data_IF_241959507867
#
_entry.id   IF_241959507867
#
_cell.length_a   1.000
_cell.length_b   1.000
_cell.length_c   1.000
_cell.angle_alpha   90.00
_cell.angle_beta   90.00
_cell.angle_gamma   90.00
#
_symmetry.space_group_name_H-M   'P 1'
#
loop_
_entity.id
_entity.type
_entity.pdbx_description
1 polymer ?
#
# COMPACT_ATOMS: atom_id res chain seq x y z
N UNK A 1 26.13 -5.15 -21.18
CA UNK A 1 26.69 -6.01 -20.02
C UNK A 1 25.91 -5.27 -19.08
N UNK A 2 24.97 -5.48 -17.99
CA UNK A 2 24.32 -4.66 -17.50
C UNK A 2 25.28 -4.46 -16.35
N UNK A 3 25.36 -3.12 -15.86
CA UNK A 3 26.10 -3.03 -14.64
C UNK A 3 25.31 -3.85 -13.37
N UNK A 4 25.26 -4.93 -12.59
CA UNK A 4 25.36 -5.31 -11.35
C UNK A 4 25.07 -3.52 -10.10
N UNK A 5 24.62 -3.04 -9.82
CA UNK A 5 24.33 -2.08 -9.16
C UNK A 5 24.12 -2.61 -7.86
N UNK A 6 25.14 -2.86 -6.56
CA UNK A 6 24.68 -2.57 -5.02
C UNK A 6 23.72 -2.03 -4.99
N UNK A 7 22.41 -2.70 -4.30
CA UNK A 7 21.17 -1.98 -4.50
C UNK A 7 21.18 -0.65 -3.48
N UNK A 8 22.04 -1.34 -2.27
CA UNK A 8 21.76 -0.26 -1.24
C UNK A 8 22.34 1.02 -1.12
N UNK A 9 23.21 1.16 -2.30
CA UNK A 9 23.91 2.61 -2.74
C UNK A 9 23.53 3.46 -3.46
N UNK A 10 22.92 3.22 -4.12
CA UNK A 10 22.19 3.67 -5.58
C UNK A 10 20.55 3.81 -5.54
N UNK A 11 20.20 3.11 -4.98
CA UNK A 11 18.37 2.87 -4.98
C UNK A 11 17.74 3.54 -3.13
N UNK A 12 16.96 3.98 -2.93
CA UNK A 12 16.05 4.47 -2.14
C UNK A 12 14.89 3.40 -2.04
N UNK A 13 14.76 2.46 -0.84
CA UNK A 13 13.95 1.36 -0.38
C UNK A 13 12.66 2.40 0.74
N UNK A 14 11.72 2.39 -0.20
CA UNK A 14 10.60 3.13 0.48
C UNK A 14 9.19 1.96 0.88
N UNK A 15 8.53 2.17 1.90
CA UNK A 15 7.31 1.30 2.15
C UNK A 15 7.19 0.22 2.97
N UNK A 16 8.66 -0.44 3.43
CA UNK A 16 9.35 -1.51 4.30
C UNK A 16 9.42 -0.89 5.89
N UNK A 17 8.60 -1.00 6.57
CA UNK A 17 8.40 -0.64 7.85
C UNK A 17 9.31 -1.65 9.15
N UNK A 18 10.01 -2.40 8.52
CA UNK A 18 10.91 -3.62 8.99
C UNK A 18 12.30 -4.23 8.47
N UNK A 19 12.24 -3.25 7.59
CA UNK A 19 13.63 -3.62 6.23
C UNK A 19 14.81 -3.37 7.65
N UNK A 20 14.87 -2.44 8.15
CA UNK A 20 16.45 -2.44 9.40
C UNK A 20 16.35 -3.61 10.08
N UNK A 21 15.58 -3.99 10.63
CA UNK A 21 15.16 -5.17 11.58
C UNK A 21 15.79 -6.55 11.14
N UNK A 22 14.88 -6.74 9.86
CA UNK A 22 14.58 -8.06 8.71
C UNK A 22 16.03 -8.45 7.95
N UNK A 23 16.48 -7.28 7.34
CA UNK A 23 17.04 -6.91 6.11
C UNK A 23 16.38 -7.98 4.65
N UNK A 24 15.33 -8.08 4.85
CA UNK A 24 14.48 -8.17 3.90
C UNK A 24 13.19 -7.51 3.47
N UNK A 25 12.31 -7.76 2.30
CA UNK A 25 11.07 -7.03 2.27
C UNK A 25 10.00 -7.89 2.30
N UNK A 26 10.30 -8.71 3.85
CA UNK A 26 8.86 -9.33 4.66
C UNK A 26 8.26 -7.82 5.51
N UNK A 27 7.06 -7.76 5.11
CA UNK A 27 6.25 -6.23 5.69
C UNK A 27 5.67 -6.25 7.29
N UNK A 28 6.23 -7.44 7.99
CA UNK A 28 5.99 -7.67 9.26
C UNK A 28 7.50 -8.46 9.85
N UNK A 29 7.57 -7.64 11.70
CA UNK A 29 8.71 -8.77 12.19
C UNK A 29 9.30 -9.95 12.02
N UNK A 30 10.38 -9.91 10.85
CA UNK A 30 10.40 -12.06 11.23
C UNK A 30 10.35 -12.40 12.55
N UNK A 31 10.89 -12.30 13.66
CA UNK A 31 10.60 -12.98 14.82
C UNK A 31 9.41 -13.20 15.18
N UNK A 32 8.36 -12.65 14.41
CA UNK A 32 7.00 -13.51 14.93
C UNK A 32 6.18 -14.10 13.64
N UNK A 33 6.99 -14.25 12.90
CA UNK A 33 6.29 -15.62 11.74
C UNK A 33 5.59 -16.12 12.46
N UNK A 34 6.65 -17.06 13.33
CA UNK A 34 5.69 -18.07 14.41
C UNK A 34 4.40 -18.12 15.18
N UNK A 35 3.99 -16.69 15.76
CA UNK A 35 3.02 -16.40 16.14
C UNK A 35 1.52 -16.32 15.01
N UNK A 36 1.53 -16.12 13.81
CA UNK A 36 0.93 -15.87 12.43
C UNK A 36 0.46 -17.15 12.19
N UNK A 37 -0.64 -17.03 11.77
CA UNK A 37 -1.42 -18.40 10.87
C UNK A 37 -0.94 -18.87 9.55
N UNK A 38 -0.83 -19.50 9.22
CA UNK A 38 -0.16 -19.98 7.66
C UNK A 38 -0.12 -18.71 6.54
N UNK A 39 -1.51 -18.68 6.61
CA UNK A 39 -1.90 -17.56 4.98
C UNK A 39 -1.28 -16.31 5.53
N UNK A 40 -0.91 -15.92 6.51
CA UNK A 40 -0.35 -14.77 6.88
C UNK A 40 1.15 -15.08 7.19
N UNK A 41 1.89 -15.60 7.51
CA UNK A 41 3.19 -16.43 7.25
C UNK A 41 3.58 -15.96 5.78
N UNK A 42 2.77 -16.30 4.65
CA UNK A 42 2.62 -16.12 3.44
C UNK A 42 2.26 -14.87 2.95
N UNK A 43 1.23 -14.32 3.01
CA UNK A 43 1.12 -13.16 2.54
C UNK A 43 1.92 -11.89 3.12
N UNK A 44 2.38 -11.45 4.40
CA UNK A 44 3.23 -11.08 4.71
C UNK A 44 4.58 -10.63 4.15
N UNK A 45 5.03 -11.59 3.08
CA UNK A 45 5.87 -11.49 2.13
C UNK A 45 5.53 -10.68 0.66
N UNK A 46 4.59 -10.58 0.70
CA UNK A 46 4.16 -9.92 -0.66
C UNK A 46 4.46 -8.18 -0.77
N UNK A 47 4.99 -8.24 -1.56
CA UNK A 47 5.60 -6.45 -1.47
C UNK A 47 4.37 -5.23 -1.71
N UNK A 48 3.60 -5.47 -1.56
CA UNK A 48 2.21 -4.12 -1.68
C UNK A 48 3.09 -2.91 -0.34
N UNK A 49 2.84 -1.95 -1.55
CA UNK A 49 3.18 -0.28 -1.13
C UNK A 49 4.77 -0.26 -1.03
N UNK A 50 5.63 -1.29 -1.05
CA UNK A 50 6.86 -1.29 -1.07
C UNK A 50 7.01 -0.65 -2.91
N UNK A 51 8.23 -0.07 -2.71
CA UNK A 51 8.75 0.93 -3.70
C UNK A 51 10.01 0.81 -4.10
N UNK A 52 11.18 0.90 -4.95
CA UNK A 52 12.52 1.64 -5.30
C UNK A 52 12.08 2.69 -6.25
N UNK A 53 13.36 3.69 -5.46
CA UNK A 53 13.61 5.26 -6.28
C UNK A 53 14.95 5.27 -6.58
N UNK A 54 15.19 5.84 -8.05
CA UNK A 54 16.07 6.34 -8.29
C UNK A 54 16.19 7.46 -9.44
N UNK A 55 17.73 7.55 -9.77
CA UNK A 55 17.71 8.59 -10.70
C UNK A 55 18.24 8.19 -12.05
N UNK A 56 18.25 8.69 -13.57
CA UNK A 56 18.88 8.34 -14.52
C UNK A 56 18.61 9.48 -15.48
N UNK A 57 19.34 9.04 -16.25
CA UNK A 57 18.97 9.49 -17.82
C UNK A 57 18.88 7.79 -19.02
N UNK A 58 19.45 7.03 -18.37
CA UNK A 58 18.80 5.34 -19.52
C UNK A 58 17.17 6.18 -20.33
N UNK A 59 17.50 5.51 -21.58
CA UNK A 59 16.14 5.54 -22.63
C UNK A 59 15.70 4.00 -22.57
N UNK A 60 16.31 3.05 -22.14
CA UNK A 60 16.37 1.80 -21.67
C UNK A 60 16.57 1.10 -20.34
N UNK A 61 15.45 0.55 -19.99
CA UNK A 61 15.47 0.02 -18.75
C UNK A 61 14.80 -1.83 -18.63
N UNK A 62 15.55 -2.17 -18.02
CA UNK A 62 15.36 -3.54 -17.32
C UNK A 62 14.95 -4.08 -16.09
N UNK A 63 14.23 -5.17 -15.85
CA UNK A 63 13.67 -5.62 -15.15
C UNK A 63 13.78 -7.15 -14.75
N UNK A 64 14.57 -7.60 -14.42
CA UNK A 64 14.66 -8.94 -13.09
C UNK A 64 14.30 -9.13 -12.31
N UNK A 65 13.41 -10.51 -12.01
CA UNK A 65 12.75 -10.42 -10.83
C UNK A 65 12.97 -11.92 -10.56
N UNK A 66 13.19 -12.82 -10.03
CA UNK A 66 13.08 -14.19 -9.28
C UNK A 66 11.90 -13.85 -7.96
N UNK A 67 10.96 -14.68 -8.56
CA UNK A 67 9.55 -14.97 -7.36
C UNK A 67 9.69 -16.05 -6.43
N UNK A 68 10.13 -16.06 -4.93
CA UNK A 68 9.98 -16.82 -4.34
C UNK A 68 8.50 -17.83 -4.31
N UNK A 69 7.51 -16.80 -4.10
CA UNK A 69 5.76 -17.26 -4.84
C UNK A 69 5.62 -16.29 -5.31
N UNK A 70 4.73 -16.53 -6.80
CA UNK A 70 3.92 -16.17 -7.23
C UNK A 70 2.59 -16.08 -6.72
N UNK A 71 1.63 -15.13 -6.61
CA UNK A 71 0.21 -15.58 -6.53
C UNK A 71 -0.42 -15.31 -8.29
N UNK A 72 -1.42 -16.24 -8.53
CA UNK A 72 -1.90 -16.08 -9.46
C UNK A 72 -3.45 -16.10 -9.28
N UNK A 73 -4.03 -15.07 -9.51
CA UNK A 73 -5.66 -15.01 -9.14
C UNK A 73 -6.30 -15.03 -10.49
N UNK A 74 -7.31 -15.35 -10.56
CA UNK A 74 -8.12 -15.18 -11.86
C UNK A 74 -9.03 -13.51 -11.68
N UNK A 75 -9.28 -13.16 -10.59
CA UNK A 75 -9.91 -11.76 -10.28
C UNK A 75 -8.89 -10.68 -10.19
N UNK A 76 -7.28 -11.09 -10.92
CA UNK A 76 -6.19 -10.13 -10.40
C UNK A 76 -5.97 -9.93 -11.79
N UNK A 77 -5.47 -9.21 -12.36
CA UNK A 77 -4.51 -8.63 -13.52
C UNK A 77 -3.35 -9.55 -13.19
N UNK A 78 -2.65 -9.95 -14.18
CA UNK A 78 -0.94 -10.31 -14.16
C UNK A 78 -0.37 -9.15 -13.69
N UNK A 79 -0.37 -7.89 -13.60
CA UNK A 79 0.19 -6.81 -13.34
C UNK A 79 -0.05 -6.25 -12.13
N UNK A 80 -1.01 -6.61 -11.28
CA UNK A 80 -1.27 -6.78 -10.11
C UNK A 80 -0.39 -8.00 -9.46
N UNK A 81 -0.74 -9.34 -9.43
CA UNK A 81 -0.23 -9.96 -8.95
C UNK A 81 1.35 -10.24 -9.02
N UNK A 82 2.05 -9.98 -10.04
CA UNK A 82 3.31 -9.83 -9.92
C UNK A 82 3.85 -9.00 -11.17
N UNK A 83 3.39 -7.50 -10.99
CA UNK A 83 3.81 -6.42 -12.07
C UNK A 83 5.08 -5.70 -11.40
N UNK A 84 5.90 -5.36 -11.72
CA UNK A 84 6.35 -3.76 -11.22
C UNK A 84 6.06 -2.74 -11.81
N UNK A 85 6.05 -1.32 -11.38
CA UNK A 85 5.12 0.07 -11.91
C UNK A 85 6.24 1.16 -12.20
N UNK A 86 6.32 0.98 -13.31
CA UNK A 86 7.44 2.72 -13.08
C UNK A 86 6.75 3.91 -13.40
N UNK A 87 6.85 4.75 -12.75
CA UNK A 87 6.46 6.22 -12.84
C UNK A 87 7.84 7.12 -12.93
N UNK A 88 7.92 8.22 -13.71
CA UNK A 88 8.85 9.14 -13.70
C UNK A 88 8.38 10.38 -13.06
N UNK A 89 9.15 11.04 -12.37
CA UNK A 89 8.75 12.73 -11.64
C UNK A 89 9.69 13.55 -12.75
N UNK A 90 8.15 13.88 -12.74
CA UNK A 90 8.20 15.56 -13.82
C UNK A 90 7.89 16.65 -13.29
N UNK A 91 8.70 17.56 -12.85
CA UNK A 91 8.26 18.94 -12.03
C UNK A 91 7.21 18.43 -11.15
N UNK A 92 7.67 17.76 -10.09
CA UNK A 92 6.95 16.94 -9.12
C UNK A 92 5.32 15.96 -9.40
N UNK A 93 5.33 16.66 -10.22
CA UNK A 93 3.98 15.20 -11.39
C UNK A 93 4.39 13.75 -11.07
N UNK A 94 4.21 12.48 -10.80
CA UNK A 94 4.31 11.15 -11.32
C UNK A 94 3.49 10.83 -12.68
N UNK A 95 4.61 10.57 -13.20
CA UNK A 95 3.51 10.44 -14.66
C UNK A 95 4.24 8.70 -14.94
N UNK A 96 2.94 7.70 -15.28
CA UNK A 96 3.12 6.44 -15.84
C UNK A 96 3.94 6.17 -16.58
N UNK A 97 5.02 5.73 -16.95
CA UNK A 97 5.76 5.14 -18.05
C UNK A 97 5.54 3.76 -18.38
N UNK A 98 5.60 2.41 -17.68
CA UNK A 98 5.11 1.16 -18.24
C UNK A 98 5.12 0.45 -16.95
N UNK A 99 4.62 -0.78 -17.10
CA UNK A 99 4.67 -1.89 -16.26
C UNK A 99 5.70 -3.19 -16.74
N UNK A 100 6.30 -3.68 -16.13
CA UNK A 100 6.77 -4.72 -16.02
C UNK A 100 6.34 -5.60 -15.54
N UNK A 101 6.32 -7.37 -16.46
CA UNK A 101 5.12 -8.19 -15.59
C UNK A 101 5.67 -9.44 -16.44
N UNK A 102 5.69 -11.02 -15.77
CA UNK A 102 6.09 -11.88 -15.87
C UNK A 102 5.33 -12.07 -17.29
N UNK A 103 5.98 -13.32 -18.39
CA UNK A 103 4.88 -13.50 -19.43
C UNK A 103 3.71 -14.88 -18.49
N UNK A 104 3.02 -15.09 -19.79
CA UNK A 104 1.87 -15.92 -19.03
C UNK A 104 2.42 -16.96 -18.52
N UNK A 105 2.64 -17.96 -17.33
CA UNK A 105 2.96 -19.21 -16.71
C UNK A 105 4.50 -18.96 -16.14
N UNK A 106 5.21 -17.50 -16.54
CA UNK A 106 6.64 -17.55 -15.86
C UNK A 106 6.86 -17.27 -14.65
N UNK A 107 7.49 -17.79 -13.44
CA UNK A 107 7.83 -17.52 -12.13
C UNK A 107 8.52 -16.35 -11.93
N UNK A 108 9.63 -15.38 -12.94
CA UNK A 108 10.53 -14.56 -13.03
C UNK A 108 9.65 -13.81 -13.87
N UNK A 109 10.69 -12.08 -14.18
CA UNK A 109 10.79 -11.17 -14.83
C UNK A 109 11.88 -11.31 -15.45
N UNK A 110 11.84 -11.35 -17.06
CA UNK A 110 13.32 -10.62 -17.60
C UNK A 110 13.09 -9.74 -18.93
N UNK A 111 12.47 -8.82 -18.45
CA UNK A 111 12.03 -7.39 -19.34
C UNK A 111 12.69 -6.06 -19.63
N UNK A 112 13.13 -5.83 -20.85
CA UNK A 112 13.46 -4.62 -21.03
C UNK A 112 12.58 -3.63 -21.83
N UNK A 113 12.48 -2.08 -21.70
CA UNK A 113 11.49 -0.87 -21.99
C UNK A 113 12.19 -0.24 -22.28
N UNK A 114 11.75 0.85 -23.54
CA UNK A 114 12.53 2.27 -23.36
C UNK A 114 11.59 3.37 -22.68
N UNK A 115 11.66 4.12 -21.72
CA UNK A 115 11.44 4.66 -20.43
C UNK A 115 11.49 6.28 -21.01
N UNK A 116 12.38 6.82 -21.89
CA UNK A 116 12.46 8.01 -22.40
C UNK A 116 13.01 8.15 -23.77
N UNK A 117 12.64 9.19 -24.52
CA UNK A 117 13.58 9.06 -25.61
C UNK A 117 14.72 10.28 -25.59
N UNK A 118 14.43 11.48 -24.37
CA UNK A 118 15.19 12.23 -23.80
C UNK A 118 16.61 12.41 -23.06
N UNK A 119 17.76 13.04 -23.32
CA UNK A 119 19.26 12.86 -22.71
C UNK A 119 18.77 13.32 -20.93
N UNK A 120 17.39 13.38 -20.21
CA UNK A 120 17.82 14.34 -19.07
C UNK A 120 17.64 12.82 -18.32
N UNK A 121 17.84 13.91 -16.81
CA UNK A 121 18.42 13.09 -16.03
C UNK A 121 16.94 13.03 -14.87
N UNK A 122 15.97 11.96 -14.79
CA UNK A 122 14.83 12.11 -13.96
C UNK A 122 15.04 11.18 -13.21
N UNK A 123 14.14 11.42 -11.78
CA UNK A 123 13.35 10.70 -10.51
C UNK A 123 12.59 9.66 -11.32
N UNK A 124 13.06 8.64 -10.92
CA UNK A 124 12.01 7.63 -10.85
C UNK A 124 11.74 6.81 -9.47
N UNK A 125 10.03 6.08 -9.68
CA UNK A 125 10.15 5.38 -8.63
C UNK A 125 9.23 4.45 -9.64
N UNK A 126 9.95 2.67 -8.84
CA UNK A 126 9.59 1.27 -9.34
C UNK A 126 8.64 0.55 -8.42
N UNK A 127 7.46 0.93 -8.41
CA UNK A 127 6.43 0.38 -7.07
C UNK A 127 6.59 -1.13 -7.78
N UNK A 128 6.63 -2.23 -6.26
CA UNK A 128 6.95 -3.76 -6.47
C UNK A 128 5.64 -4.38 -6.45
N UNK A 129 4.98 -5.48 -6.92
CA UNK A 129 4.30 -6.20 -6.94
C UNK A 129 3.39 -6.48 -5.85
N UNK A 130 1.94 -6.17 -5.86
CA UNK A 130 1.18 -6.69 -4.69
C UNK A 130 0.85 -7.59 -4.12
N UNK A 131 0.63 -8.89 -4.82
CA UNK A 131 0.56 -9.88 -4.58
C UNK A 131 1.30 -11.78 -4.48
N UNK A 132 2.78 -10.86 -4.55
CA UNK A 132 4.01 -11.69 -4.66
C UNK A 132 5.25 -11.57 -3.97
N UNK A 133 5.85 -12.63 -3.24
CA UNK A 133 7.05 -12.36 -2.92
C UNK A 133 8.56 -12.59 -4.09
N UNK A 134 8.70 -11.12 -3.65
CA UNK A 134 9.95 -11.07 -4.46
C UNK A 134 11.00 -11.44 -3.66
N UNK A 135 12.01 -12.60 -4.52
CA UNK A 135 12.67 -13.38 -3.51
C UNK A 135 14.64 -12.41 -3.68
N UNK A 136 14.19 -12.27 -5.09
CA UNK A 136 15.63 -11.26 -5.70
C UNK A 136 15.10 -10.69 -6.90
N UNK A 137 15.46 -9.20 -7.26
CA UNK A 137 15.22 -8.81 -8.09
C UNK A 137 16.61 -7.90 -8.67
N UNK A 138 16.49 -7.47 -9.79
CA UNK A 138 17.71 -6.82 -10.40
C UNK A 138 16.84 -5.68 -11.08
N UNK A 139 17.75 -4.27 -11.35
CA UNK A 139 17.34 -2.90 -12.37
C UNK A 139 18.10 -2.71 -13.06
N UNK A 140 18.22 -3.10 -14.44
CA UNK A 140 19.36 -2.82 -15.75
C UNK A 140 19.13 -1.76 -16.53
N UNK A 141 20.33 -0.95 -16.64
CA UNK A 141 20.71 0.57 -17.11
C UNK A 141 21.40 0.25 -18.43
N UNK A 142 21.43 1.24 -19.47
CA UNK A 142 22.14 1.10 -20.76
C UNK A 142 23.76 1.58 -20.04
N UNK A 143 25.00 1.02 -20.37
CA UNK A 143 26.29 1.45 -20.03
C UNK A 143 27.00 2.56 -19.53
N UNK A 144 26.32 3.53 -20.33
CA UNK A 144 26.75 4.94 -20.74
C UNK A 144 25.89 5.94 -19.42
N UNK A 145 24.84 5.20 -19.05
CA UNK A 145 23.58 5.80 -17.87
C UNK A 145 24.11 6.58 -17.07
N UNK A 146 23.65 7.35 -16.28
CA UNK A 146 24.08 8.09 -15.56
C UNK A 146 23.11 7.58 -14.12
N UNK A 147 23.53 7.02 -13.12
CA UNK A 147 22.29 5.81 -12.20
C UNK A 147 22.84 6.74 -11.06
N UNK A 148 22.13 7.43 -10.42
CA UNK A 148 22.00 8.33 -9.15
C UNK A 148 21.38 7.95 -7.69
N UNK A 149 21.40 7.66 -6.68
CA UNK A 149 20.44 7.94 -5.49
C UNK A 149 19.23 8.86 -5.93
N UNK A 150 18.14 8.66 -5.71
CA UNK A 150 17.34 9.60 -6.09
C UNK A 150 16.81 10.54 -4.87
N UNK A 151 16.51 11.94 -5.17
CA UNK A 151 16.09 12.59 -4.63
C UNK A 151 15.30 12.83 -3.73
N UNK A 152 15.45 12.86 -2.23
CA UNK A 152 15.14 12.90 -0.89
C UNK A 152 13.31 13.51 -1.05
N UNK A 153 12.21 12.63 -0.64
CA UNK A 153 11.31 13.71 -0.31
C UNK A 153 11.67 14.76 0.15
N UNK A 154 10.74 16.09 -0.28
CA UNK A 154 10.55 17.06 0.47
C UNK A 154 10.21 16.99 1.72
N UNK A 155 9.05 16.11 1.91
CA UNK A 155 8.39 15.89 2.85
C UNK A 155 8.63 14.26 3.28
N UNK A 156 9.36 14.28 4.94
CA UNK A 156 9.70 12.75 5.10
C UNK A 156 9.12 11.89 6.13
N UNK A 157 7.66 13.04 5.91
CA UNK A 157 6.45 12.14 6.66
C UNK A 157 5.75 10.65 6.44
N UNK A 158 5.30 9.70 7.08
CA UNK A 158 4.79 8.03 6.34
C UNK A 158 3.58 8.20 6.80
N UNK A 159 2.95 7.45 6.16
CA UNK A 159 1.21 7.04 6.58
C UNK A 159 1.27 5.41 6.32
N UNK A 160 1.10 5.15 7.73
CA UNK A 160 0.78 3.34 7.86
C UNK A 160 -0.16 3.45 7.37
N UNK A 161 -0.72 2.31 6.57
CA UNK A 161 -1.95 1.56 6.28
C UNK A 161 -2.06 0.52 6.80
N UNK A 162 -2.91 0.08 8.17
CA UNK A 162 -3.50 -1.35 8.70
C UNK A 162 -4.59 -1.72 8.02
N UNK A 163 -4.94 -3.13 7.17
CA UNK A 163 -5.77 -3.54 6.21
C UNK A 163 -6.36 -4.33 5.68
N UNK A 164 -7.15 -4.12 4.99
CA UNK A 164 -7.86 -5.82 4.71
C UNK A 164 -6.86 -6.10 3.28
N UNK A 165 -7.78 -6.77 2.29
CA UNK A 165 -7.29 -6.92 0.96
C UNK A 165 -7.22 -6.20 0.22
N UNK A 166 -8.28 -5.38 0.05
CA UNK A 166 -8.73 -3.93 -0.28
C UNK A 166 -7.41 -3.10 -0.04
N UNK A 167 -7.15 -2.82 1.22
CA UNK A 167 -5.88 -2.33 1.22
C UNK A 167 -4.69 -2.38 1.22
N UNK A 168 -4.40 -3.85 1.26
CA UNK A 168 -3.40 -4.69 0.29
C UNK A 168 -2.91 -4.00 -1.28
N UNK A 169 -4.23 -3.83 -1.77
CA UNK A 169 -4.42 -3.36 -3.40
C UNK A 169 -5.21 -4.43 -4.11
N UNK A 170 -5.66 -5.48 -3.98
CA UNK A 170 -6.80 -6.61 -4.51
C UNK A 170 -7.83 -5.65 -4.53
N UNK A 171 -8.32 -5.37 -5.74
CA UNK A 171 -7.70 -5.86 -7.56
C UNK A 171 -7.56 -4.65 -8.10
N UNK A 172 -6.76 -4.30 -7.81
CA UNK A 172 -6.38 -2.37 -8.90
C UNK A 172 -5.37 -3.21 -10.16
N UNK A 173 -5.39 -2.59 -11.27
CA UNK A 173 -4.87 -3.22 -12.18
C UNK A 173 -3.72 -3.40 -12.31
N UNK A 174 -2.93 -2.76 -11.75
CA UNK A 174 -1.45 -2.59 -11.56
C UNK A 174 -0.64 -1.36 -10.32
N UNK A 175 0.55 -1.95 -9.49
CA UNK A 175 0.90 -1.96 -8.35
C UNK A 175 0.53 -0.54 -7.45
N UNK A 176 0.64 0.78 -8.78
CA UNK A 176 0.53 2.15 -9.19
C UNK A 176 -0.91 2.30 -8.52
N UNK A 177 -1.92 1.41 -8.77
CA UNK A 177 -3.00 2.08 -8.89
C UNK A 177 -3.94 1.60 -7.65
N UNK A 178 -3.71 0.84 -6.55
CA UNK A 178 -3.82 0.92 -4.91
C UNK A 178 -4.00 2.07 -4.41
N UNK A 179 -4.91 2.42 -3.66
CA UNK A 179 -5.00 3.41 -2.59
C UNK A 179 -3.76 4.01 -2.06
N UNK A 180 -2.84 3.17 -1.46
CA UNK A 180 -2.38 3.56 -0.55
C UNK A 180 -0.55 3.91 -1.48
N UNK A 181 -1.30 3.83 -2.55
CA UNK A 181 -0.48 3.99 -3.89
C UNK A 181 -0.46 4.98 -4.43
N UNK A 182 -1.33 5.85 -4.91
CA UNK A 182 -2.19 6.58 -5.06
C UNK A 182 -2.27 7.91 -4.10
N UNK A 183 -2.21 7.81 -3.15
CA UNK A 183 -2.14 8.72 -1.96
C UNK A 183 -0.67 9.43 -1.69
N UNK A 184 0.23 7.96 -1.94
CA UNK A 184 1.70 8.72 -1.99
C UNK A 184 2.04 9.23 -2.59
N UNK A 185 1.93 9.32 -3.87
CA UNK A 185 1.89 10.30 -5.40
C UNK A 185 0.95 11.49 -5.02
N UNK A 186 -0.06 11.61 -4.44
CA UNK A 186 -0.80 12.71 -4.40
C UNK A 186 -0.58 13.67 -2.95
N UNK A 187 0.53 13.28 -2.56
CA UNK A 187 0.60 13.69 -0.95
C UNK A 187 1.85 13.80 -0.96
N UNK A 188 2.69 13.20 -1.56
CA UNK A 188 4.47 13.78 -2.02
C UNK A 188 5.08 12.77 -0.62
N UNK A 189 4.60 11.62 0.10
CA UNK A 189 4.72 11.30 1.51
C UNK A 189 5.09 9.66 1.18
N UNK A 190 5.73 9.09 1.74
CA UNK A 190 5.80 7.81 2.08
C UNK A 190 4.61 6.85 2.45
N UNK A 191 4.13 5.85 2.07
CA UNK A 191 3.22 4.99 2.58
C UNK A 191 3.74 3.41 2.48
N UNK A 192 3.30 2.97 4.23
CA UNK A 192 3.55 1.45 4.54
C UNK A 192 2.73 1.24 4.44
N UNK A 193 2.02 0.10 3.89
CA UNK A 193 1.08 -0.27 3.22
C UNK A 193 0.95 -2.14 4.17
N UNK A 194 0.40 -2.34 4.85
CA UNK A 194 0.40 -3.23 5.80
C UNK A 194 -1.20 -3.80 6.16
N UNK A 195 -1.77 -3.65 4.39
CA UNK A 195 -2.87 -4.67 4.16
C UNK A 195 -2.44 -6.09 3.96
N UNK A 196 -3.09 -6.99 4.14
CA UNK A 196 -2.97 -8.44 4.05
C UNK A 196 -4.01 -9.23 3.75
N UNK A 197 -4.47 -9.75 2.75
CA UNK A 197 -5.48 -10.19 2.08
C UNK A 197 -6.13 -11.27 3.09
N UNK A 198 -7.50 -11.38 3.55
CA UNK A 198 -7.82 -12.58 4.51
C UNK A 198 -7.52 -12.22 5.73
N UNK A 199 -6.15 -11.71 5.83
CA UNK A 199 -5.70 -11.37 7.57
C UNK A 199 -6.19 -9.97 7.89
N UNK A 200 -5.14 -9.34 8.76
CA UNK A 200 -5.67 -8.40 9.73
C UNK A 200 -6.47 -8.41 10.54
N UNK A 201 -6.90 -9.70 11.23
CA UNK A 201 -7.87 -9.23 12.12
C UNK A 201 -7.95 -8.68 13.71
N UNK A 202 -7.52 -7.84 13.35
CA UNK A 202 -7.02 -6.93 14.61
C UNK A 202 -6.03 -7.19 15.30
N UNK A 203 -4.98 -8.19 15.69
CA UNK A 203 -4.12 -8.91 16.01
C UNK A 203 -3.47 -7.95 16.77
N UNK A 204 -3.24 -7.61 18.18
CA UNK A 204 -2.85 -6.94 19.17
C UNK A 204 -1.62 -6.59 19.57
N UNK A 205 -0.60 -8.09 18.97
CA UNK A 205 0.52 -8.50 18.88
C UNK A 205 1.31 -7.53 17.99
N UNK A 206 0.57 -7.12 16.95
CA UNK A 206 0.97 -6.92 15.34
C UNK A 206 0.73 -5.48 16.00
N UNK A 207 0.01 -4.72 16.28
CA UNK A 207 -0.99 -3.54 16.97
C UNK A 207 0.31 -3.08 17.49
N UNK A 208 1.19 -3.50 18.51
CA UNK A 208 2.18 -3.18 19.45
C UNK A 208 3.54 -3.00 18.71
N UNK A 209 3.36 -4.08 17.57
CA UNK A 209 4.89 -4.07 17.00
C UNK A 209 4.75 -2.13 15.68
N UNK A 210 3.46 -2.43 15.27
CA UNK A 210 3.23 -1.27 14.19
C UNK A 210 3.45 -0.06 15.43
N UNK A 211 2.91 0.37 16.34
CA UNK A 211 3.08 1.36 17.25
C UNK A 211 4.62 1.84 17.58
N UNK A 212 5.51 1.10 17.39
CA UNK A 212 6.92 0.91 17.27
C UNK A 212 7.26 1.85 15.94
N UNK A 213 6.52 1.88 14.83
CA UNK A 213 7.23 2.54 13.43
C UNK A 213 7.14 3.88 13.83
N UNK A 214 8.43 4.77 13.04
CA UNK A 214 7.76 6.31 13.24
C UNK A 214 7.24 6.24 12.15
N UNK A 215 5.90 6.98 12.61
CA UNK A 215 5.02 7.55 11.29
C UNK A 215 3.92 8.72 11.94
N UNK A 216 3.03 9.10 11.27
CA UNK A 216 2.90 10.73 11.46
C UNK A 216 1.48 10.86 10.90
N UNK A 217 1.01 9.54 10.23
CA UNK A 217 -0.69 9.31 10.16
C UNK A 217 -1.05 7.25 10.45
N UNK A 218 -2.42 7.05 10.64
CA UNK A 218 -2.71 5.79 10.07
C UNK A 218 -3.70 5.91 10.01
N UNK A 219 -4.20 4.81 8.77
CA UNK A 219 -5.27 4.28 8.57
C UNK A 219 -5.70 2.79 8.66
N UNK A 220 -6.82 2.90 9.15
CA UNK A 220 -7.24 1.35 10.13
C UNK A 220 -8.30 1.33 9.23
N UNK A 221 -8.59 -0.10 8.16
CA UNK A 221 -9.09 -0.74 7.15
C UNK A 221 -9.26 -1.71 7.61
N UNK A 222 -9.70 -2.59 8.38
CA UNK A 222 -9.58 -4.22 8.33
C UNK A 222 -11.15 -4.93 8.36
N UNK A 223 -12.11 -3.96 8.16
CA UNK A 223 -13.70 -4.70 8.15
C UNK A 223 -13.57 -5.99 7.15
N UNK A 224 -13.28 -6.06 6.35
CA UNK A 224 -13.83 -6.62 5.22
C UNK A 224 -13.37 -8.17 5.72
N UNK A 225 -12.04 -8.15 6.25
CA UNK A 225 -11.72 -9.71 6.24
C UNK A 225 -11.71 -10.16 7.83
N UNK A 226 -12.49 -9.39 8.56
CA UNK A 226 -13.06 -9.58 10.19
C UNK A 226 -14.08 -10.94 10.20
N UNK A 227 -14.10 -11.66 10.53
CA UNK A 227 -14.78 -12.93 9.99
C UNK A 227 -16.39 -12.37 10.51
N UNK A 228 -16.63 -11.60 11.68
CA UNK A 228 -17.38 -11.60 12.01
C UNK A 228 -17.88 -10.02 13.21
N UNK A 229 -19.02 -9.63 13.53
CA UNK A 229 -19.49 -8.71 14.07
C UNK A 229 -18.66 -9.31 15.53
N UNK A 230 -18.45 -10.15 16.28
CA UNK A 230 -18.54 -10.75 17.73
C UNK A 230 -16.98 -9.94 17.74
N UNK A 231 -16.16 -10.71 16.49
CA UNK A 231 -14.58 -10.70 16.28
C UNK A 231 -14.17 -9.04 16.51
N UNK A 232 -14.63 -8.37 15.60
CA UNK A 232 -14.88 -6.69 15.32
C UNK A 232 -14.80 -6.30 16.70
N UNK A 233 -15.95 -6.20 17.38
CA UNK A 233 -16.22 -5.91 18.84
C UNK A 233 -14.90 -5.85 19.95
N UNK A 234 -14.45 -7.44 19.66
CA UNK A 234 -13.26 -7.56 20.26
C UNK A 234 -12.04 -7.18 20.31
N UNK A 235 -11.91 -6.66 18.74
CA UNK A 235 -10.44 -6.05 18.62
C UNK A 235 -10.69 -4.80 18.32
N UNK A 236 -11.39 -4.12 17.57
CA UNK A 236 -11.43 -3.01 17.40
C UNK A 236 -11.04 -1.81 17.95
N UNK A 237 -11.32 -1.02 19.06
CA UNK A 237 -11.31 -0.51 20.04
C UNK A 237 -9.99 -0.91 20.40
N UNK A 238 -9.41 -1.60 20.72
CA UNK A 238 -7.93 -2.22 21.66
C UNK A 238 -6.90 -2.10 20.63
N UNK A 239 -7.15 -2.23 19.31
CA UNK A 239 -6.33 -1.95 18.44
C UNK A 239 -6.17 -0.71 18.70
N UNK A 240 -7.11 0.67 17.87
CA UNK A 240 -6.82 1.91 17.92
C UNK A 240 -6.15 2.13 19.55
N UNK A 241 -6.54 1.86 20.60
CA UNK A 241 -6.23 2.28 21.57
C UNK A 241 -4.62 2.13 22.04
N UNK A 242 -3.91 1.19 21.50
CA UNK A 242 -2.81 0.55 21.29
C UNK A 242 -1.63 1.73 20.26
N UNK A 243 -2.18 1.89 19.26
CA UNK A 243 -1.79 3.06 18.52
C UNK A 243 -1.82 4.36 18.50
N UNK A 244 -3.15 4.86 19.09
CA UNK A 244 -2.93 5.96 19.94
C UNK A 244 -2.17 6.54 21.07
N UNK A 245 -1.94 5.56 21.68
CA UNK A 245 -0.98 5.48 23.45
C UNK A 245 0.50 5.87 22.84
N UNK A 246 0.81 5.09 21.94
CA UNK A 246 1.98 4.90 21.21
C UNK A 246 1.94 6.73 20.29
N UNK A 247 1.13 7.47 19.68
CA UNK A 247 1.28 8.51 18.94
C UNK A 247 -0.22 8.40 19.56
N UNK A 248 0.38 9.97 19.79
CA UNK A 248 -0.90 10.76 20.77
C UNK A 248 -1.51 11.70 20.31
N UNK A 249 -0.86 12.24 19.00
CA UNK A 249 -1.38 13.48 18.65
C UNK A 249 -1.72 13.27 16.80
N UNK A 250 -1.07 12.00 16.29
CA UNK A 250 -1.44 11.96 14.74
C UNK A 250 -2.47 11.88 14.60
N UNK A 251 -3.39 12.06 12.88
CA UNK A 251 -4.33 11.83 12.92
C UNK A 251 -4.64 10.07 12.26
N UNK A 252 -5.17 9.68 12.73
CA UNK A 252 -6.41 8.20 12.47
C UNK A 252 -7.33 8.58 12.21
N UNK A 253 -6.94 7.64 10.92
CA UNK A 253 -8.71 7.55 10.06
C UNK A 253 -9.25 5.74 10.22
N UNK A 254 -9.96 6.09 10.58
CA UNK A 254 -11.05 4.63 10.97
C UNK A 254 -11.92 4.71 9.93
N UNK A 255 -12.03 3.48 8.79
CA UNK A 255 -12.84 3.15 7.97
C UNK A 255 -13.13 2.35 7.92
N UNK A 256 -15.02 1.96 7.85
CA UNK A 256 -15.75 0.73 7.16
C UNK A 256 -15.12 0.84 6.25
N UNK A 257 -15.50 -0.96 5.48
CA UNK A 257 -15.25 -1.28 3.90
C UNK A 257 -16.12 -0.08 3.31
N UNK A 258 -15.98 0.10 1.92
CA UNK A 258 -16.15 0.49 0.70
C UNK A 258 -17.47 0.05 0.27
N UNK A 259 -17.62 -0.77 0.06
CA UNK A 259 -19.24 -1.78 -0.41
C UNK A 259 -19.64 -2.28 1.00
N UNK A 260 -21.36 -1.77 0.70
CA UNK A 260 -21.81 -1.89 1.69
C UNK A 260 -23.15 -2.67 1.07
N UNK A 261 -23.17 -3.16 0.15
CA UNK A 261 -24.95 -3.45 -0.86
C UNK A 261 -24.81 -4.53 -1.10
N UNK A 262 -23.62 -5.67 -1.95
CA UNK A 262 -23.47 -6.67 -2.25
C UNK A 262 -23.07 -7.56 -1.76
N UNK A 263 -23.36 -7.73 -0.18
CA UNK A 263 -22.50 -8.84 0.63
C UNK A 263 -23.59 -9.38 1.34
N UNK A 264 -23.81 -10.68 0.97
CA UNK A 264 -24.75 -11.65 1.88
C UNK A 264 -24.61 -11.57 3.36
N UNK A 265 -23.68 -11.03 3.72
CA UNK A 265 -23.14 -10.91 5.11
C UNK A 265 -24.61 -10.08 6.13
N UNK A 266 -25.02 -10.81 7.31
CA UNK A 266 -25.74 -10.18 7.71
C UNK A 266 -26.06 -9.08 8.80
N UNK A 267 -24.80 -9.32 8.89
CA UNK A 267 -23.70 -8.43 10.22
C UNK A 267 -23.38 -6.78 10.13
N UNK A 268 -23.78 -6.91 8.61
CA UNK A 268 -23.00 -4.99 8.09
C UNK A 268 -23.21 -4.48 8.45
N UNK A 269 -24.61 -3.87 9.42
CA UNK A 269 -24.77 -2.96 10.38
C UNK A 269 -24.10 -3.03 11.58
N UNK A 270 -24.37 -4.06 11.87
CA UNK A 270 -23.47 -4.10 13.03
C UNK A 270 -22.06 -3.69 13.62
N UNK A 271 -21.55 -4.30 12.32
CA UNK A 271 -20.10 -4.20 11.81
C UNK A 271 -19.81 -2.53 12.22
N UNK A 272 -20.59 -1.90 11.11
CA UNK A 272 -19.87 -0.53 10.75
C UNK A 272 -20.86 0.24 12.38
N UNK A 273 -22.06 0.04 12.94
CA UNK A 273 -21.90 0.31 14.39
C UNK A 273 -20.78 0.19 15.44
N UNK A 274 -19.68 -1.23 15.52
CA UNK A 274 -19.11 -0.96 15.48
C UNK A 274 -17.74 -0.38 15.61
N UNK A 275 -17.56 -0.41 14.74
CA UNK A 275 -16.14 0.52 14.06
C UNK A 275 -16.74 2.36 14.32
N UNK A 276 -18.04 2.91 13.74
CA UNK A 276 -18.41 4.24 14.92
C UNK A 276 -18.29 4.08 16.12
N UNK A 277 -18.20 3.35 16.40
CA UNK A 277 -18.20 3.73 18.63
C UNK A 277 -16.93 3.43 18.46
N UNK A 278 -15.93 3.03 17.73
CA UNK A 278 -14.51 2.92 18.07
C UNK A 278 -14.08 4.46 17.89
N UNK A 279 -14.69 5.09 16.87
CA UNK A 279 -14.25 6.24 16.34
C UNK A 279 -15.15 7.51 17.89
N UNK A 280 -16.53 7.41 18.14
CA UNK A 280 -17.20 7.98 19.06
C UNK A 280 -16.79 7.88 20.54
N UNK A 281 -15.89 7.00 20.69
CA UNK A 281 -15.67 6.87 22.23
C UNK A 281 -14.51 7.68 22.02
N UNK A 282 -13.30 7.65 20.95
CA UNK A 282 -12.34 8.42 20.93
C UNK A 282 -12.62 9.78 21.06
N UNK A 283 -13.87 10.27 20.73
CA UNK A 283 -13.84 11.60 20.10
C UNK A 283 -14.89 12.29 21.69
N UNK A 284 -15.61 11.41 22.16
CA UNK A 284 -15.59 11.77 23.83
C UNK A 284 -14.53 11.57 24.84
N UNK A 285 -13.74 10.96 24.69
CA UNK A 285 -12.42 11.01 25.48
C UNK A 285 -11.48 12.30 25.09
N UNK A 286 -12.03 12.79 23.80
CA UNK A 286 -11.18 14.17 23.74
C UNK A 286 -10.52 13.84 22.88
N UNK A 287 -10.36 13.24 21.86
CA UNK A 287 -9.31 13.31 20.66
C UNK A 287 -9.72 13.99 19.66
N UNK A 288 -8.49 14.79 19.65
CA UNK A 288 -9.41 15.71 18.21
C UNK A 288 -8.65 15.37 16.92
N UNK A 289 -7.87 14.29 16.79
CA UNK A 289 -7.36 13.92 15.77
C UNK A 289 -7.52 12.17 15.38
N UNK A 290 -8.89 12.08 15.66
CA UNK A 290 -9.41 11.17 15.03
C UNK A 290 -10.90 11.64 13.54
N UNK A 291 -10.51 10.51 12.55
CA UNK A 291 -11.30 10.97 11.63
C UNK A 291 -12.32 9.47 11.15
N UNK A 292 -13.36 9.54 10.98
CA UNK A 292 -14.42 8.49 10.39
C UNK A 292 -14.70 8.48 9.16
N UNK A 293 -14.52 7.67 8.30
CA UNK A 293 -14.98 7.72 7.12
C UNK A 293 -15.71 6.37 6.72
N UNK A 294 -17.32 6.54 6.73
CA UNK A 294 -18.10 5.76 6.37
C UNK A 294 -18.42 5.60 4.91
N UNK A 295 -17.66 3.55 4.61
CA UNK A 295 -17.77 3.08 3.66
C UNK A 295 -18.66 3.11 2.65
N UNK A 296 -20.19 3.67 3.33
CA UNK A 296 -21.32 3.52 2.55
C UNK A 296 -21.50 4.53 1.68
N UNK A 297 -20.60 6.21 2.22
CA UNK A 297 -20.19 7.33 1.32
C UNK A 297 -19.64 6.95 0.42
N UNK A 298 -18.72 6.15 0.10
CA UNK A 298 -17.58 6.12 -0.76
C UNK A 298 -17.74 6.37 -2.20
N UNK A 299 -18.52 5.32 -2.77
CA UNK A 299 -19.36 5.28 -4.19
C UNK A 299 -20.79 5.71 -3.98
N UNK A 300 -21.18 6.68 -5.28
CA UNK A 300 -22.44 6.61 -5.64
C UNK A 300 -22.96 5.73 -6.13
N UNK A 301 -24.47 5.67 -5.22
CA UNK A 301 -25.50 4.59 -4.70
C UNK A 301 -25.95 4.47 -6.30
N UNK A 302 -25.91 5.46 -7.37
CA UNK A 302 -26.28 4.80 -8.82
C UNK A 302 -25.68 4.37 -9.32
N UNK A 303 -24.62 3.87 -9.37
CA UNK A 303 -23.32 3.59 -9.97
C UNK A 303 -22.64 3.20 -9.29
N UNK A 304 -22.84 2.41 -7.55
CA UNK A 304 -21.53 1.67 -6.87
C UNK A 304 -21.28 0.66 -7.32
N UNK A 305 -21.81 -0.25 -8.76
CA UNK A 305 -21.54 -1.82 -9.02
C UNK A 305 -19.67 -1.26 -9.89
N UNK A 306 -20.23 -0.13 -10.20
CA UNK A 306 -18.67 -0.01 -11.46
C UNK A 306 -17.42 0.53 -10.38
N UNK A 307 -18.04 0.69 -9.58
CA UNK A 307 -16.19 1.02 -8.47
C UNK A 307 -15.69 -0.66 -8.04
N UNK A 308 -16.51 -1.59 -8.03
CA UNK A 308 -15.87 -2.67 -8.27
C UNK A 308 -15.74 -4.07 -8.93
N UNK A 309 -14.89 -4.76 -8.89
CA UNK A 309 -14.18 -6.09 -9.38
C UNK A 309 -14.98 -7.14 -9.40
N UNK A 310 -15.53 -7.04 -8.25
CA UNK A 310 -16.33 -8.35 -7.54
C UNK A 310 -17.13 -8.49 -6.70
N UNK A 311 -17.99 -6.84 -6.31
CA UNK A 311 -18.34 -6.95 -5.17
C UNK A 311 -17.81 -6.74 -3.99
N UNK A 312 -16.50 -7.07 -3.74
CA UNK A 312 -15.85 -6.73 -2.54
C UNK A 312 -14.58 -6.07 -2.83
N UNK A 313 -14.29 -6.16 -3.87
CA UNK A 313 -12.46 -5.49 -3.75
C UNK A 313 -13.17 -4.41 -5.05
N UNK A 314 -12.47 -3.02 -4.67
CA UNK A 314 -12.38 -1.96 -5.77
C UNK A 314 -11.56 -2.04 -6.90
N UNK A 315 -11.96 -1.68 -7.92
CA UNK A 315 -11.19 -1.64 -9.20
C UNK A 315 -10.55 -0.25 -9.38
N UNK A 316 -10.10 0.02 -10.13
CA UNK A 316 -9.09 1.21 -10.67
C UNK A 316 -10.34 2.49 -10.37
N UNK A 317 -11.05 2.73 -10.51
CA UNK A 317 -12.07 4.16 -10.79
C UNK A 317 -12.50 4.10 -8.91
N UNK A 318 -12.37 2.33 -8.02
CA UNK A 318 -12.80 2.12 -6.95
C UNK A 318 -11.90 2.92 -5.65
N UNK A 319 -10.44 2.35 -6.42
CA UNK A 319 -9.38 2.72 -5.34
C UNK A 319 -9.12 4.06 -5.67
N UNK A 320 -9.41 5.05 -6.48
CA UNK A 320 -8.86 6.47 -6.96
C UNK A 320 -10.34 7.42 -6.09
N UNK A 321 -11.40 6.31 -6.22
CA UNK A 321 -12.24 7.18 -5.34
C UNK A 321 -12.31 7.22 -4.09
N UNK A 322 -11.63 6.21 -3.46
CA UNK A 322 -10.94 5.92 -2.12
C UNK A 322 -9.49 7.00 -1.90
N UNK A 323 -8.63 7.39 -2.80
CA UNK A 323 -8.18 8.07 -2.55
C UNK A 323 -8.62 9.60 -2.23
N UNK A 324 -9.27 9.99 -3.07
CA UNK A 324 -9.86 11.32 -3.03
C UNK A 324 -10.54 11.56 -1.92
N UNK A 325 -11.29 10.58 -1.24
CA UNK A 325 -11.90 10.60 0.07
C UNK A 325 -11.23 10.75 1.34
N UNK A 326 -10.06 9.99 1.14
CA UNK A 326 -9.02 10.32 2.16
C UNK A 326 -8.07 11.34 2.26
N UNK A 327 -7.73 11.46 0.81
CA UNK A 327 -6.77 12.76 0.26
C UNK A 327 -7.21 13.99 1.20
N UNK A 328 -8.37 14.27 1.25
CA UNK A 328 -8.62 15.73 2.20
C UNK A 328 -7.78 15.68 3.52
N UNK A 329 -8.64 14.69 4.19
CA UNK A 329 -7.97 14.60 5.96
C UNK A 329 -6.46 14.31 5.82
N UNK A 330 -6.23 13.43 5.32
CA UNK A 330 -4.39 13.83 5.17
C UNK A 330 -3.60 15.02 4.65
N UNK A 331 -3.97 15.58 3.82
CA UNK A 331 -3.37 17.11 3.05
C UNK A 331 -3.35 17.64 4.28
N UNK A 332 -5.00 18.22 5.32
CA UNK A 332 -5.04 18.96 6.32
C UNK A 332 -4.40 18.78 7.24
N UNK A 333 -4.26 17.71 7.55
CA UNK A 333 -4.12 16.68 9.09
C UNK A 333 -2.22 17.26 8.85
N UNK A 334 -1.27 16.43 7.67
CA UNK A 334 -0.25 16.79 7.60
C UNK A 334 -0.16 17.83 7.54
N UNK A 335 -0.67 19.25 7.12
CA UNK A 335 -0.35 20.33 6.32
C UNK A 335 0.61 20.38 5.24
N UNK A 336 0.26 19.58 4.56
CA UNK A 336 0.85 19.48 2.98
C UNK A 336 0.46 20.82 2.27
N UNK A 337 1.22 21.73 1.58
CA UNK A 337 1.13 22.44 0.92
C UNK A 337 1.19 22.08 -0.80
N UNK A 338 0.83 21.55 -1.42
CA UNK A 338 1.12 21.10 -2.93
C UNK A 338 1.77 22.89 -3.22
N UNK A 339 2.62 23.02 -3.08
CA UNK A 339 3.47 23.70 -4.34
C UNK A 339 2.98 23.73 -5.94
N UNK A 340 1.64 24.26 -6.09
CA UNK A 340 2.07 24.33 -7.66
C UNK A 340 3.11 24.40 -8.18
#
# INVERSE_FOLDING_TARGET
>A
MVKDCFWELLFLLEGFGWYEENKSLIRVPERLLDKFNENMKEICRDCAGGSVRFRTNTKKMAVKCKFGFKRESATNTQSCDAGFDLYRICNGEYQFVGTFRPNLNENFIDMERNITDEDKVYDYVLYMPIMSYVEDFSVGFEKDSVIEKATERKDKRRVVVYGSSISQGGCASRPGLSYPSILSRMLGVEFINLGFAGNCLGEEFLAKEIAKLNFDAFIMEYDENTPDAAHLLKTHQSFFEIIRKAHNNIPIIIMTKPDFRHNVRKDIAKRREIIYATYKNAVEKGDKNVYYIDGREMFPDDIRGDFSNDTTHPNDMGFYKMANKIYPVLKRELNIHNFI
#
